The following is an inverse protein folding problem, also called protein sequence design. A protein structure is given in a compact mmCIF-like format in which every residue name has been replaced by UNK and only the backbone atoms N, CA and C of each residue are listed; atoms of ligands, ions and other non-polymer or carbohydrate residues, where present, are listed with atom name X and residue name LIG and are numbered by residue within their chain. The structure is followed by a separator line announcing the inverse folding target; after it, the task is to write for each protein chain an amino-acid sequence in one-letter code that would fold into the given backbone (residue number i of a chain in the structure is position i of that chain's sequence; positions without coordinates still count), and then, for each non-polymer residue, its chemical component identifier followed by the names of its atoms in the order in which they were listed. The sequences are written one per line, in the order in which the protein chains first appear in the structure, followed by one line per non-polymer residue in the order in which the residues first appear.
data_IF_563893837964
#
_entry.id   IF_563893837964
#
_cell.length_a   1.000
_cell.length_b   1.000
_cell.length_c   1.000
_cell.angle_alpha   90.00
_cell.angle_beta   90.00
_cell.angle_gamma   90.00
#
_symmetry.space_group_name_H-M   'P 1'
#
loop_
_entity.id
_entity.type
_entity.pdbx_description
1 polymer ?
#
# COMPACT_ATOMS: atom_id res chain seq x y z
N UNK A 1 -2.94 27.18 -30.24
CA UNK A 1 -2.37 28.04 -28.74
C UNK A 1 -3.48 27.25 -27.86
N UNK A 2 -2.68 26.36 -27.28
CA UNK A 2 -3.18 26.03 -25.92
C UNK A 2 -2.98 26.82 -24.73
N UNK A 3 -3.68 27.09 -24.07
CA UNK A 3 -4.10 27.81 -22.57
C UNK A 3 -3.26 26.91 -21.86
N UNK A 4 -2.15 27.66 -21.75
CA UNK A 4 -1.26 27.22 -20.54
C UNK A 4 -2.29 27.03 -18.98
N UNK A 5 -2.10 25.82 -18.43
CA UNK A 5 -2.99 25.82 -17.31
C UNK A 5 -1.97 26.00 -16.30
N UNK A 6 -2.36 27.19 -15.68
CA UNK A 6 -1.78 28.18 -15.04
C UNK A 6 -2.54 27.95 -13.41
N UNK A 7 -2.04 26.81 -12.99
CA UNK A 7 -2.03 26.41 -11.42
C UNK A 7 -2.10 27.34 -10.05
N UNK A 8 -2.97 27.55 -9.64
CA UNK A 8 -2.35 28.62 -8.19
C UNK A 8 -1.69 28.28 -7.19
N UNK A 9 -0.75 28.54 -6.72
CA UNK A 9 1.04 28.39 -6.54
C UNK A 9 -0.05 27.78 -4.82
N UNK A 10 -1.17 28.95 -4.09
CA UNK A 10 -1.76 28.50 -3.02
C UNK A 10 -2.30 27.18 -2.98
N UNK A 11 -2.86 26.84 -4.33
CA UNK A 11 -3.43 25.15 -4.08
C UNK A 11 -2.18 23.84 -4.58
N UNK A 12 -1.16 24.55 -4.51
CA UNK A 12 0.38 23.21 -4.40
C UNK A 12 0.50 23.72 -3.24
N UNK A 13 0.59 24.64 -2.59
CA UNK A 13 1.21 24.89 -0.91
C UNK A 13 -0.20 23.77 -0.01
N UNK A 14 -1.33 24.05 -0.33
CA UNK A 14 -2.43 23.66 0.31
C UNK A 14 -2.22 22.04 0.21
N UNK A 15 -2.27 21.48 -1.40
CA UNK A 15 -2.19 20.01 -1.28
C UNK A 15 -0.83 19.42 -0.45
N UNK A 16 0.60 20.19 -0.38
CA UNK A 16 1.53 19.35 0.16
C UNK A 16 1.36 19.37 1.62
N UNK A 17 0.42 20.35 1.98
CA UNK A 17 0.30 20.51 3.77
C UNK A 17 -1.09 19.36 4.47
N UNK A 18 -1.86 19.06 3.19
CA UNK A 18 -2.83 18.25 3.33
C UNK A 18 -2.00 16.74 3.78
N UNK A 19 -1.56 16.92 2.77
CA UNK A 19 -0.33 15.13 1.80
C UNK A 19 -0.06 15.22 3.53
N UNK A 20 0.84 16.25 3.51
CA UNK A 20 1.92 15.77 4.94
C UNK A 20 1.09 15.52 6.31
N UNK A 21 0.10 15.99 6.35
CA UNK A 21 -0.91 16.03 7.87
C UNK A 21 -1.38 14.61 7.22
N UNK A 22 -1.78 14.10 6.68
CA UNK A 22 -2.37 12.87 6.31
C UNK A 22 -1.61 11.43 6.29
N UNK A 23 -0.09 12.08 5.87
CA UNK A 23 0.79 11.00 6.35
C UNK A 23 1.34 10.59 7.87
N UNK A 24 1.32 11.97 8.56
CA UNK A 24 1.42 11.26 10.14
C UNK A 24 0.53 10.57 10.73
N UNK A 25 -1.11 10.57 10.15
CA UNK A 25 -1.81 9.83 10.64
C UNK A 25 -2.15 8.28 9.36
N UNK A 26 -0.93 8.08 8.69
CA UNK A 26 -1.39 7.28 7.84
C UNK A 26 -2.89 7.06 6.73
N UNK A 27 -3.66 8.36 6.57
CA UNK A 27 -5.03 8.41 5.91
C UNK A 27 -4.83 8.74 4.64
N UNK A 28 -5.63 7.43 4.18
CA UNK A 28 -5.61 7.97 2.20
C UNK A 28 -6.05 9.26 1.87
N UNK A 29 -5.85 9.84 1.09
CA UNK A 29 -6.39 11.33 0.83
C UNK A 29 -7.75 11.25 -0.80
N UNK A 30 -8.99 11.30 0.05
CA UNK A 30 -9.98 11.06 -1.40
C UNK A 30 -9.87 12.17 -2.50
N UNK A 31 -9.82 11.74 -3.57
CA UNK A 31 -10.19 12.59 -4.68
C UNK A 31 -11.29 13.76 -4.72
N UNK A 32 -12.33 13.43 -3.97
CA UNK A 32 -13.10 14.47 -3.83
C UNK A 32 -12.68 15.24 -2.22
N UNK A 33 -12.16 14.83 -1.53
CA UNK A 33 -11.43 15.76 -0.66
C UNK A 33 -10.47 16.87 -0.89
N UNK A 34 -9.75 16.50 -2.05
CA UNK A 34 -8.86 17.43 -2.65
C UNK A 34 -9.46 18.35 -3.46
N UNK A 35 -10.96 17.87 -4.66
CA UNK A 35 -11.61 18.94 -4.99
C UNK A 35 -12.56 19.87 -4.33
N UNK A 36 -12.94 19.68 -3.51
CA UNK A 36 -13.84 19.97 -2.53
C UNK A 36 -12.82 21.16 -1.55
N UNK A 37 -12.07 20.54 -0.94
CA UNK A 37 -10.94 21.85 -0.26
C UNK A 37 -9.94 22.73 -0.69
N UNK A 38 -9.63 22.07 -1.83
CA UNK A 38 -8.31 22.94 -2.71
C UNK A 38 -8.87 23.76 -3.79
N UNK A 39 -9.57 23.22 -4.51
CA UNK A 39 -10.01 23.56 -5.98
C UNK A 39 -11.76 24.19 -6.33
N UNK A 40 -12.65 23.73 -5.47
CA UNK A 40 -13.84 24.27 -5.25
C UNK A 40 -14.90 23.27 -6.36
N UNK A 41 -16.32 23.62 -6.74
CA UNK A 41 -16.78 23.00 -7.49
C UNK A 41 -16.67 23.16 -8.88
N UNK A 42 -15.40 23.76 -9.79
CA UNK A 42 -15.19 23.26 -11.29
C UNK A 42 -13.53 22.96 -11.44
N UNK A 43 -13.06 22.64 -10.22
CA UNK A 43 -11.80 22.32 -9.94
C UNK A 43 -11.09 21.08 -10.66
N UNK A 44 -12.21 20.03 -11.20
CA UNK A 44 -11.57 18.69 -11.89
C UNK A 44 -10.49 18.83 -12.71
N UNK A 45 -10.80 20.02 -13.34
CA UNK A 45 -9.89 20.21 -14.50
C UNK A 45 -8.23 20.60 -14.37
N UNK A 46 -8.04 21.35 -13.03
CA UNK A 46 -6.86 21.20 -12.51
C UNK A 46 -6.71 20.26 -11.84
N UNK A 47 -7.06 19.58 -11.57
CA UNK A 47 -6.34 18.75 -10.12
C UNK A 47 -5.15 17.47 -11.06
N UNK A 48 -5.31 17.23 -12.48
CA UNK A 48 -4.19 16.73 -12.95
C UNK A 48 -2.76 17.47 -12.90
N UNK A 49 -2.74 18.91 -13.33
CA UNK A 49 -1.70 19.66 -12.94
C UNK A 49 -1.24 20.10 -12.08
N UNK A 50 -2.21 20.09 -10.61
CA UNK A 50 -1.69 20.27 -9.59
C UNK A 50 -1.39 19.23 -8.72
N UNK A 51 -1.47 17.96 -9.05
CA UNK A 51 -0.97 16.52 -8.81
C UNK A 51 0.46 16.36 -9.22
N UNK A 52 0.78 16.55 -10.69
CA UNK A 52 2.02 17.26 -11.08
C UNK A 52 3.08 17.90 -10.58
N UNK A 53 2.45 19.19 -10.52
CA UNK A 53 3.84 20.49 -9.95
C UNK A 53 3.70 19.88 -8.10
N UNK A 54 2.68 19.64 -7.81
CA UNK A 54 2.69 19.35 -6.04
C UNK A 54 3.83 17.82 -6.02
N UNK A 55 3.77 17.10 -6.75
CA UNK A 55 5.13 15.96 -6.57
C UNK A 55 6.27 16.57 -6.84
N UNK A 56 6.66 17.43 -8.18
CA UNK A 56 7.85 18.03 -8.19
C UNK A 56 8.27 18.65 -7.26
N UNK A 57 7.29 19.21 -6.35
CA UNK A 57 8.08 20.17 -4.97
C UNK A 57 8.35 19.24 -3.88
N UNK A 58 7.22 18.03 -3.79
CA UNK A 58 7.47 17.27 -2.72
C UNK A 58 8.74 15.84 -2.79
N UNK A 59 8.95 16.01 -4.53
CA UNK A 59 9.93 15.61 -4.93
C UNK A 59 11.59 16.28 -4.14
N UNK A 60 11.49 17.40 -4.48
CA UNK A 60 12.43 17.82 -4.21
C UNK A 60 12.73 18.58 -3.25
N UNK A 61 11.58 18.91 -2.19
CA UNK A 61 12.11 19.56 -0.99
C UNK A 61 11.62 18.29 0.04
N UNK A 62 10.86 17.34 0.00
CA UNK A 62 10.39 16.70 1.17
C UNK A 62 11.11 15.35 0.59
N UNK A 63 11.58 14.92 -0.73
CA UNK A 63 11.82 13.49 -0.96
C UNK A 63 10.99 12.64 -1.08
N UNK A 64 9.65 13.14 -1.51
CA UNK A 64 8.14 12.54 -1.33
C UNK A 64 7.36 12.44 -3.07
N UNK A 65 6.63 11.26 -2.79
CA UNK A 65 5.29 11.28 -4.42
C UNK A 65 3.84 10.82 -3.31
N UNK A 66 3.40 11.69 -4.24
CA UNK A 66 1.62 11.38 -4.06
C UNK A 66 1.57 10.43 -5.48
N UNK A 67 1.17 9.11 -4.62
CA UNK A 67 0.80 8.29 -5.88
C UNK A 67 -0.80 8.10 -5.18
N UNK A 68 -1.26 7.71 -6.50
CA UNK A 68 -2.57 6.73 -6.61
C UNK A 68 -2.83 5.30 -6.25
N UNK A 69 -3.66 4.86 -5.25
CA UNK A 69 -4.07 3.85 -4.27
C UNK A 69 -4.42 3.13 -5.51
N UNK A 70 -4.44 1.95 -5.69
CA UNK A 70 -5.15 1.00 -6.64
C UNK A 70 -6.10 0.51 -6.00
N UNK A 71 -7.50 0.26 -6.86
CA UNK A 71 -8.87 -0.21 -6.65
C UNK A 71 -8.93 -1.46 -5.78
N UNK A 72 -9.63 -1.67 -4.85
CA UNK A 72 -9.93 -2.86 -4.18
C UNK A 72 -10.00 -4.26 -5.01
N UNK A 73 -10.89 -3.86 -5.77
CA UNK A 73 -11.02 -4.89 -7.12
C UNK A 73 -9.21 -5.56 -7.77
N UNK A 74 -8.23 -4.40 -8.17
CA UNK A 74 -6.91 -4.64 -8.65
C UNK A 74 -6.10 -4.76 -7.46
N UNK A 75 -6.34 -4.60 -6.29
CA UNK A 75 -5.66 -5.09 -4.99
C UNK A 75 -5.41 -6.22 -5.30
N UNK A 76 -6.65 -7.28 -5.37
CA UNK A 76 -7.21 -8.77 -4.63
C UNK A 76 -6.47 -9.50 -6.19
N UNK A 77 -6.41 -8.52 -7.58
CA UNK A 77 -6.43 -9.68 -8.19
C UNK A 77 -4.85 -9.41 -8.64
N UNK A 78 -3.86 -8.58 -8.45
CA UNK A 78 -2.41 -8.80 -8.28
C UNK A 78 -1.89 -10.08 -7.30
N UNK A 79 -2.49 -9.94 -6.38
CA UNK A 79 -1.96 -11.17 -5.12
C UNK A 79 -2.71 -12.20 -5.04
N UNK A 80 -4.01 -12.31 -5.69
CA UNK A 80 -4.90 -13.67 -5.59
C UNK A 80 -4.58 -14.66 -6.93
N UNK A 81 -4.57 -15.97 -6.50
CA UNK A 81 -4.17 -16.75 -7.86
C UNK A 81 -5.34 -16.93 -8.59
N UNK A 82 -6.72 -16.76 -8.04
CA UNK A 82 -8.01 -16.71 -8.60
C UNK A 82 -8.22 -15.18 -9.19
N UNK A 83 -8.10 -14.31 -8.60
CA UNK A 83 -7.83 -12.96 -9.37
C UNK A 83 -6.84 -12.55 -10.41
N UNK A 84 -6.43 -13.61 -10.64
CA UNK A 84 -4.83 -13.43 -12.08
C UNK A 84 -5.81 -14.18 -12.88
N UNK A 85 -6.33 -15.21 -12.30
CA UNK A 85 -7.16 -16.25 -13.76
C UNK A 85 -8.32 -15.25 -14.26
N UNK A 86 -9.07 -14.38 -13.19
CA UNK A 86 -9.98 -13.74 -13.75
C UNK A 86 -9.35 -12.34 -14.59
N UNK A 87 -8.49 -11.91 -14.42
CA UNK A 87 -7.71 -11.00 -14.86
C UNK A 87 -7.72 -11.43 -16.67
N UNK A 88 -6.63 -12.41 -16.76
CA UNK A 88 -6.64 -13.01 -18.15
C UNK A 88 -7.82 -13.19 -19.22
N UNK A 89 -9.17 -12.97 -18.76
CA UNK A 89 -10.10 -13.00 -19.14
C UNK A 89 -10.93 -11.87 -19.31
N UNK A 90 -10.31 -10.57 -19.23
CA UNK A 90 -10.60 -9.41 -19.21
C UNK A 90 -9.61 -8.20 -19.19
N UNK A 91 -8.52 -8.47 -19.70
CA UNK A 91 -7.33 -7.36 -20.15
C UNK A 91 -7.84 -7.13 -21.56
N UNK A 92 -8.48 -6.53 -22.24
CA UNK A 92 -8.26 -5.56 -23.12
C UNK A 92 -7.72 -4.44 -22.09
N UNK A 93 -6.78 -3.69 -23.12
CA UNK A 93 -6.24 -2.92 -22.36
C UNK A 93 -7.14 -1.46 -22.63
N UNK A 94 -7.59 -1.11 -21.90
CA UNK A 94 -8.62 0.32 -21.66
C UNK A 94 -7.23 1.51 -20.76
N UNK A 95 -6.93 2.29 -22.05
CA UNK A 95 -6.20 3.00 -21.99
C UNK A 95 -6.42 4.40 -21.17
N UNK A 96 -8.04 3.76 -20.53
CA UNK A 96 -8.42 5.14 -19.06
C UNK A 96 -7.84 4.30 -17.70
N UNK A 97 -6.95 4.62 -16.85
CA UNK A 97 -6.67 4.15 -15.45
C UNK A 97 -7.88 4.58 -15.34
N UNK A 98 -8.81 3.50 -14.75
CA UNK A 98 -10.04 3.85 -13.69
C UNK A 98 -9.18 4.64 -12.81
N UNK A 99 -10.33 5.66 -12.23
CA UNK A 99 -9.72 6.93 -11.90
C UNK A 99 -9.41 6.75 -10.54
N UNK A 100 -8.04 6.08 -9.47
CA UNK A 100 -7.84 5.98 -8.64
C UNK A 100 -8.73 7.32 -7.79
N UNK A 101 -9.60 6.87 -6.80
CA UNK A 101 -10.29 7.90 -5.90
C UNK A 101 -9.66 8.46 -4.79
N UNK A 102 -8.15 7.44 -4.52
CA UNK A 102 -7.58 7.50 -3.03
C UNK A 102 -6.34 7.74 -3.61
N UNK A 103 -5.40 8.63 -2.79
CA UNK A 103 -3.89 8.88 -3.01
C UNK A 103 -3.20 8.55 -1.63
N UNK A 104 -1.96 8.02 -1.46
CA UNK A 104 -1.00 8.42 -0.59
C UNK A 104 0.09 8.97 -0.63
N UNK A 105 0.93 9.65 0.54
CA UNK A 105 2.44 9.38 0.47
C UNK A 105 3.09 8.81 0.54
N UNK A 106 3.85 8.51 -0.35
CA UNK A 106 5.39 7.35 -0.13
C UNK A 106 6.61 8.21 -0.22
N UNK A 107 7.94 7.67 0.76
CA UNK A 107 9.12 7.94 0.40
C UNK A 107 9.13 7.38 -0.71
N UNK A 108 10.31 8.53 -1.85
CA UNK A 108 11.15 8.44 -2.60
C UNK A 108 12.20 7.29 -2.25
N UNK A 109 11.98 6.22 -3.17
CA UNK A 109 12.86 5.01 -3.24
C UNK A 109 14.62 5.39 -3.03
N UNK A 110 14.60 6.63 -3.97
CA UNK A 110 16.41 7.02 -4.20
C UNK A 110 16.43 7.94 -2.88
N UNK A 111 15.27 8.69 -2.25
CA UNK A 111 15.62 9.44 -1.10
C UNK A 111 15.18 8.75 -0.01
N UNK A 112 15.73 7.79 1.20
CA UNK A 112 15.84 6.92 2.10
C UNK A 112 15.64 8.03 3.49
N UNK A 113 14.86 9.14 3.22
CA UNK A 113 14.41 9.47 4.37
C UNK A 113 12.99 9.05 5.24
N UNK A 114 13.53 8.16 5.69
CA UNK A 114 12.33 7.38 6.68
C UNK A 114 11.82 8.67 7.82
N UNK A 115 10.50 8.75 7.50
CA UNK A 115 9.80 9.49 8.10
C UNK A 115 9.06 8.78 9.31
N UNK A 116 9.51 9.10 10.35
CA UNK A 116 8.82 8.56 11.38
C UNK A 116 7.55 7.77 11.93
N UNK A 117 7.98 6.82 11.51
CA UNK A 117 6.98 5.52 11.53
C UNK A 117 7.68 4.57 12.83
N UNK A 118 7.17 4.10 13.76
CA UNK A 118 7.47 3.19 14.97
C UNK A 118 8.37 1.96 14.48
N UNK A 119 9.41 1.64 14.99
CA UNK A 119 9.40 0.46 14.07
C UNK A 119 9.21 -0.77 14.04
N UNK A 120 8.80 -0.77 15.98
CA UNK A 120 7.40 -2.07 16.31
C UNK A 120 6.42 -1.98 15.42
N UNK A 121 5.55 -1.03 15.06
CA UNK A 121 4.54 -1.15 13.93
C UNK A 121 4.89 -1.66 12.72
N UNK A 122 6.12 -0.98 12.52
CA UNK A 122 6.54 -1.23 11.07
C UNK A 122 7.40 -2.82 10.79
N UNK A 123 7.71 -3.49 12.06
CA UNK A 123 8.11 -4.72 11.95
C UNK A 123 7.13 -5.79 11.60
N UNK A 124 5.88 -5.57 12.80
CA UNK A 124 4.72 -5.93 12.70
C UNK A 124 3.71 -6.35 11.34
N UNK A 125 3.74 -4.52 10.79
CA UNK A 125 3.10 -4.86 9.51
C UNK A 125 3.72 -5.73 8.55
N UNK A 126 5.20 -5.55 8.43
CA UNK A 126 5.75 -6.22 7.42
C UNK A 126 5.95 -7.96 7.18
N UNK A 127 5.76 -8.43 8.94
CA UNK A 127 5.69 -9.45 9.12
C UNK A 127 4.29 -10.14 8.99
N UNK A 128 3.40 -9.44 9.21
CA UNK A 128 1.67 -9.97 8.60
C UNK A 128 1.74 -10.02 7.27
N UNK A 129 2.12 -8.95 6.72
CA UNK A 129 2.04 -8.96 4.91
C UNK A 129 2.82 -10.11 4.44
N UNK A 130 4.18 -11.08 5.33
CA UNK A 130 4.78 -11.62 4.84
C UNK A 130 4.00 -13.19 5.29
N UNK A 131 3.58 -13.25 5.87
CA UNK A 131 2.76 -14.20 6.42
C UNK A 131 1.62 -14.16 5.58
N UNK A 132 0.53 -13.42 5.21
CA UNK A 132 -0.36 -13.23 4.14
C UNK A 132 0.55 -13.60 2.92
N UNK A 133 1.19 -13.73 2.57
CA UNK A 133 1.81 -13.27 0.90
C UNK A 133 2.12 -15.59 0.93
N UNK A 134 2.78 -15.56 2.07
CA UNK A 134 2.99 -17.12 1.92
C UNK A 134 1.96 -17.82 2.17
N UNK A 135 0.99 -17.77 2.47
CA UNK A 135 -0.38 -18.40 2.47
C UNK A 135 -1.06 -18.24 1.48
N UNK A 136 -0.78 -17.64 0.08
CA UNK A 136 -1.24 -17.55 -0.59
C UNK A 136 -2.23 -16.47 -1.18
N UNK A 137 -1.81 -15.03 -0.26
CA UNK A 137 -2.53 -14.01 -0.77
C UNK A 137 -3.57 -13.49 0.12
N UNK A 138 -4.19 -14.52 1.17
CA UNK A 138 -5.40 -14.91 1.90
C UNK A 138 -5.14 -15.31 2.98
N UNK A 139 -5.32 -15.07 4.15
CA UNK A 139 -4.83 -15.75 5.70
C UNK A 139 -6.39 -15.64 6.89
N UNK A 140 -6.73 -16.22 7.62
CA UNK A 140 -7.71 -16.52 8.48
C UNK A 140 -7.29 -15.64 9.67
N UNK A 141 -8.46 -14.54 10.45
CA UNK A 141 -7.76 -13.79 11.62
C UNK A 141 -7.15 -14.98 12.27
N UNK A 142 -7.78 -16.34 12.52
CA UNK A 142 -7.60 -17.31 13.71
C UNK A 142 -6.24 -17.45 13.80
N UNK A 143 -5.74 -18.10 12.15
CA UNK A 143 -4.65 -18.84 11.69
C UNK A 143 -3.60 -17.73 11.59
N UNK A 144 -3.75 -16.57 11.55
CA UNK A 144 -2.55 -15.26 11.41
C UNK A 144 -2.45 -15.14 12.95
N UNK A 145 -3.09 -15.13 13.82
CA UNK A 145 -3.09 -14.46 15.22
C UNK A 145 -2.22 -15.93 15.98
N UNK A 146 -2.81 -17.16 15.48
CA UNK A 146 -1.81 -18.44 15.95
C UNK A 146 -0.06 -18.22 15.08
N UNK A 147 0.02 -17.65 14.18
CA UNK A 147 1.50 -17.98 13.76
C UNK A 147 2.35 -16.63 14.38
N UNK A 148 1.53 -15.53 14.65
CA UNK A 148 2.17 -14.57 15.49
C UNK A 148 2.61 -14.92 16.33
N UNK A 149 1.38 -15.54 17.65
CA UNK A 149 1.80 -16.30 19.14
C UNK A 149 2.79 -17.35 18.57
N UNK A 150 3.30 -17.94 17.69
CA UNK A 150 3.92 -19.29 17.76
C UNK A 150 5.08 -18.21 17.31
N UNK A 151 5.77 -17.09 16.75
CA UNK A 151 6.52 -16.78 16.36
C UNK A 151 6.85 -15.38 18.22
N UNK A 152 6.02 -15.72 18.75
CA UNK A 152 6.38 -14.79 20.54
C UNK A 152 6.07 -13.43 19.73
N UNK A 153 5.31 -12.80 18.64
CA UNK A 153 5.27 -11.45 18.17
C UNK A 153 4.92 -10.50 19.72
N UNK A 154 3.71 -11.36 20.57
CA UNK A 154 3.55 -10.48 21.74
C UNK A 154 4.54 -10.37 22.85
N UNK A 155 5.44 -10.94 22.49
CA UNK A 155 6.60 -10.41 23.07
C UNK A 155 7.54 -9.21 22.42
N UNK A 156 7.82 -8.96 21.02
CA UNK A 156 8.10 -7.99 20.64
C UNK A 156 7.26 -6.69 20.20
N UNK A 157 6.45 -7.21 19.44
CA UNK A 157 5.45 -5.55 19.30
C UNK A 157 4.40 -6.07 20.05
N UNK A 158 4.36 -4.62 21.11
CA UNK A 158 3.30 -4.28 21.97
C UNK A 158 1.99 -3.79 21.49
N UNK A 159 1.67 -4.14 19.76
CA UNK A 159 1.09 -3.45 19.36
C UNK A 159 -0.01 -4.42 18.76
N UNK A 160 0.29 -5.97 19.06
CA UNK A 160 -0.25 -6.90 17.98
C UNK A 160 -1.59 -7.04 17.57
N UNK A 161 -2.43 -6.75 18.74
CA UNK A 161 -4.05 -6.63 18.90
C UNK A 161 -4.63 -5.63 18.51
N UNK A 162 -4.18 -4.38 19.04
CA UNK A 162 -4.80 -2.79 18.06
C UNK A 162 -4.21 -2.60 16.82
N UNK A 163 -3.28 -3.25 16.26
CA UNK A 163 -2.29 -3.14 15.02
C UNK A 163 -3.43 -3.41 13.81
N UNK A 164 -3.96 -4.42 14.51
CA UNK A 164 -4.91 -4.59 13.13
C UNK A 164 -6.10 -4.33 12.64
N UNK A 165 -6.36 -3.41 13.69
CA UNK A 165 -7.74 -2.12 13.41
C UNK A 165 -6.99 -1.38 12.82
N UNK A 166 -6.05 -0.68 13.42
CA UNK A 166 -4.90 0.40 12.51
C UNK A 166 -4.65 0.18 11.53
N UNK A 167 -4.28 -1.25 11.35
CA UNK A 167 -3.83 -1.39 9.36
C UNK A 167 -4.40 -1.26 8.90
N UNK A 168 -5.86 -1.96 9.37
CA UNK A 168 -7.42 -1.89 8.54
C UNK A 168 -7.57 0.06 8.21
N UNK A 169 -7.46 0.40 9.05
CA UNK A 169 -7.75 1.99 9.10
C UNK A 169 -6.96 2.75 8.12
N UNK A 170 -5.31 2.38 8.05
CA UNK A 170 -4.59 2.57 7.49
C UNK A 170 -4.91 2.35 5.74
N UNK A 171 -5.63 1.32 5.74
CA UNK A 171 -5.53 0.28 4.02
C UNK A 171 -4.79 -0.65 4.06
N UNK A 172 -3.63 -0.96 4.70
CA UNK A 172 -2.43 -1.99 4.44
C UNK A 172 -3.36 -3.24 4.39
N UNK A 173 -4.45 -3.33 5.06
CA UNK A 173 -5.31 -4.68 5.11
C UNK A 173 -6.47 -4.26 4.99
N UNK A 174 -7.20 -5.64 4.24
CA UNK A 174 -8.59 -5.39 3.53
C UNK A 174 -9.13 -6.70 4.30
N UNK A 175 -10.57 -6.76 5.14
CA UNK A 175 -11.35 -7.81 5.50
C UNK A 175 -12.04 -8.22 4.66
N UNK A 176 -12.25 -9.33 4.53
CA UNK A 176 -13.39 -10.22 3.70
C UNK A 176 -14.12 -10.84 4.66
N UNK A 177 -15.48 -11.62 4.62
CA UNK A 177 -16.10 -12.69 5.10
C UNK A 177 -15.76 -13.62 3.97
N UNK A 178 -15.30 -14.90 4.29
CA UNK A 178 -15.63 -16.09 3.66
C UNK A 178 -16.88 -16.75 3.05
N UNK A 179 -17.51 -17.19 1.74
CA UNK A 179 -18.39 -16.98 1.48
C UNK A 179 -19.32 -18.42 1.85
N UNK A 180 -18.28 -19.15 2.86
CA UNK A 180 -18.71 -20.44 3.49
C UNK A 180 -19.03 -20.15 4.94
N UNK A 181 -18.93 -19.43 5.61
CA UNK A 181 -18.70 -19.54 6.99
C UNK A 181 -18.74 -17.81 7.14
N UNK A 182 -20.19 -17.41 7.85
CA UNK A 182 -20.30 -15.87 7.77
C UNK A 182 -19.98 -15.10 9.01
N UNK A 183 -18.81 -15.94 9.78
CA UNK A 183 -17.96 -15.85 11.27
C UNK A 183 -16.59 -15.31 11.16
N UNK A 184 -15.94 -16.12 10.18
CA UNK A 184 -14.97 -15.95 9.56
C UNK A 184 -13.73 -14.62 8.49
N UNK A 185 -13.29 -13.99 9.59
CA UNK A 185 -12.72 -12.63 9.01
C UNK A 185 -11.50 -13.53 8.17
N UNK A 186 -11.40 -13.07 7.21
CA UNK A 186 -10.19 -13.36 6.27
C UNK A 186 -9.31 -12.13 6.10
N UNK A 187 -8.19 -11.97 6.08
CA UNK A 187 -7.46 -10.72 6.02
C UNK A 187 -6.71 -10.96 4.45
N UNK A 188 -6.59 -10.00 3.64
CA UNK A 188 -5.53 -9.82 2.64
C UNK A 188 -4.88 -8.57 2.41
N UNK A 189 -3.74 -8.70 1.83
CA UNK A 189 -3.14 -7.18 1.35
C UNK A 189 -3.67 -6.44 0.92
N UNK A 190 -3.94 -4.49 1.80
CA UNK A 190 -5.02 -3.50 0.99
C UNK A 190 -4.38 -3.10 0.26
N UNK A 191 -4.77 -1.57 -0.07
CA UNK A 191 -4.48 -0.95 -1.89
C UNK A 191 -3.05 -0.64 -1.16
N UNK A 192 -3.06 0.33 0.10
CA UNK A 192 -1.84 0.68 0.22
C UNK A 192 -0.18 0.12 0.54
N UNK A 193 -0.18 -1.03 1.40
CA UNK A 193 0.70 -2.37 1.17
C UNK A 193 1.53 -2.38 0.25
N UNK A 194 0.13 -2.64 -1.05
CA UNK A 194 0.78 -2.60 -2.42
C UNK A 194 1.89 -1.33 -3.08
N UNK A 195 1.22 -0.49 -2.95
CA UNK A 195 2.17 0.43 -3.28
C UNK A 195 3.89 0.96 -2.43
N UNK A 196 3.36 0.56 -0.74
CA UNK A 196 4.59 0.87 -0.17
C UNK A 196 5.69 -0.40 -0.55
N UNK A 197 4.81 -1.61 0.11
CA UNK A 197 5.66 -2.67 -0.14
C UNK A 197 5.56 -3.67 -1.17
N UNK A 198 5.91 -3.32 -2.36
CA UNK A 198 6.20 -4.44 -3.34
C UNK A 198 6.46 -6.06 -2.99
N UNK A 199 6.04 -6.85 -3.81
CA UNK A 199 6.62 -7.95 -3.35
C UNK A 199 8.06 -8.30 -3.59
N UNK A 200 8.85 -7.71 -4.18
CA UNK A 200 10.08 -7.83 -4.32
C UNK A 200 10.56 -7.33 -2.98
N UNK A 201 10.22 -6.07 -2.58
CA UNK A 201 10.95 -5.35 -1.43
C UNK A 201 10.69 -6.21 0.25
N UNK A 202 9.36 -7.64 -0.22
CA UNK A 202 9.15 -8.71 0.47
C UNK A 202 10.43 -9.47 1.01
N UNK A 203 10.31 -9.65 -0.47
CA UNK A 203 11.41 -11.30 -0.65
C UNK A 203 12.71 -10.56 -0.02
N UNK A 204 13.25 -9.42 -0.88
CA UNK A 204 14.55 -8.73 -0.19
C UNK A 204 14.83 -9.04 1.32
N UNK A 205 13.74 -8.43 2.09
CA UNK A 205 13.02 -8.63 3.31
C UNK A 205 13.60 -9.81 3.95
N UNK A 206 13.02 -10.84 3.56
CA UNK A 206 12.87 -12.37 4.19
C UNK A 206 14.59 -12.62 3.44
N UNK A 207 15.51 -12.26 2.63
CA UNK A 207 16.50 -12.64 2.00
C UNK A 207 17.50 -12.00 3.03
N UNK A 208 17.37 -10.90 3.41
CA UNK A 208 18.14 -10.47 4.29
C UNK A 208 17.53 -11.26 5.78
N UNK A 209 16.80 -11.55 6.17
CA UNK A 209 16.26 -12.37 7.26
C UNK A 209 17.44 -13.54 7.33
N UNK A 210 16.86 -14.12 6.61
CA UNK A 210 17.79 -15.31 5.53
C UNK A 210 19.54 -16.18 5.65
N UNK A 211 19.37 -14.58 5.06
CA UNK A 211 21.03 -14.29 5.17
C UNK A 211 22.37 -14.93 6.26
N UNK A 212 20.92 -14.01 7.73
CA UNK A 212 21.64 -14.54 8.74
C UNK A 212 21.52 -15.79 9.54
N UNK A 213 20.81 -16.90 8.63
CA UNK A 213 20.58 -17.98 8.88
C UNK A 213 21.10 -18.83 7.81
N UNK A 214 22.40 -18.77 7.11
CA UNK A 214 23.05 -19.45 6.02
C UNK A 214 21.90 -20.40 5.28
N UNK A 215 20.93 -19.92 4.73
CA UNK A 215 19.83 -20.80 4.19
C UNK A 215 19.16 -20.08 2.54
N UNK A 216 20.05 -19.11 2.40
CA UNK A 216 19.54 -17.90 1.68
C UNK A 216 19.24 -18.38 0.27
N UNK A 217 20.28 -19.59 -0.49
CA UNK A 217 19.84 -19.85 -2.02
C UNK A 217 18.59 -20.58 -1.74
N UNK A 218 18.18 -21.36 -1.22
CA UNK A 218 17.25 -22.28 -1.24
C UNK A 218 15.56 -21.90 -1.24
N UNK A 219 15.69 -20.80 0.10
CA UNK A 219 14.63 -19.92 0.30
C UNK A 219 14.31 -19.29 -0.98
N UNK A 220 15.28 -18.27 -1.38
CA UNK A 220 15.17 -17.60 -2.29
C UNK A 220 14.09 -18.14 -3.95
N UNK A 221 14.77 -19.09 -4.37
CA UNK A 221 13.84 -19.66 -5.31
C UNK A 221 12.31 -20.13 -4.68
N UNK A 222 11.84 -21.25 -3.63
CA UNK A 222 10.92 -21.45 -3.26
C UNK A 222 9.77 -20.20 -2.82
N UNK A 223 10.77 -18.99 -2.07
CA UNK A 223 9.94 -17.36 -2.23
C UNK A 223 9.75 -16.74 -3.56
N UNK A 224 10.85 -16.82 -4.73
CA UNK A 224 10.19 -15.97 -6.16
C UNK A 224 9.20 -16.68 -6.81
N UNK A 225 9.20 -18.21 -6.34
CA UNK A 225 8.14 -19.30 -7.08
C UNK A 225 7.02 -18.80 -6.37
N UNK A 226 6.73 -18.40 -4.84
CA UNK A 226 5.81 -18.46 -4.49
C UNK A 226 4.79 -17.28 -4.23
N UNK A 227 6.00 -15.94 -4.54
CA UNK A 227 5.71 -14.50 -4.48
C UNK A 227 5.50 -14.35 -6.36
N UNK A 228 5.25 -15.52 -7.29
CA UNK A 228 5.57 -15.22 -8.64
C UNK A 228 5.85 -14.39 -9.32
N UNK A 229 6.97 -12.89 -8.87
CA UNK A 229 7.79 -12.07 -9.78
C UNK A 229 7.85 -12.33 -11.06
N UNK A 230 7.49 -11.59 -11.79
CA UNK A 230 7.63 -11.89 -13.44
C UNK A 230 9.44 -11.41 -13.40
N UNK A 231 10.09 -12.21 -13.45
CA UNK A 231 11.50 -11.91 -14.11
C UNK A 231 11.86 -10.54 -14.67
#
# INVERSE_FOLDING_TARGET
MQAEIVVPEDAIISLIRLALACEVSKKPIRREDIQNLILGENGGRLLRPLLVKANERLAKDFGMQLVPLPTIARALSTLTIAGRRAATKKAEPSQNPTASTSYCLIACPERKRGYHRQPDQLGLLTLILVLIHLSGGEMEESQLLESLNSWSAGRYFSCVQDGFAEFKRQKYLTSGKKSDDQNVTVYSAGPRAQVEFPPRALVDFIMGLGSLMNQANQLKERLEATFRIPQ
#
